data_IF_289036856501
#
_entry.id   IF_289036856501
#
_cell.length_a   1.000
_cell.length_b   1.000
_cell.length_c   1.000
_cell.angle_alpha   90.00
_cell.angle_beta   90.00
_cell.angle_gamma   90.00
#
_symmetry.space_group_name_H-M   'P 1'
#
loop_
_entity.id
_entity.type
_entity.pdbx_description
1 polymer ?
#
# COMPACT_ATOMS: atom_id res chain seq x y z
N UNK A 1 -0.98 17.25 -6.83
CA UNK A 1 -0.94 16.42 -6.34
C UNK A 1 -1.96 17.32 -5.06
N UNK A 2 -3.26 16.29 -4.79
CA UNK A 2 -4.31 16.88 -4.20
C UNK A 2 -5.21 15.60 -3.80
N UNK A 3 -6.01 15.68 -2.43
CA UNK A 3 -6.87 14.34 -2.06
C UNK A 3 -7.71 14.57 -2.84
N UNK A 4 -8.75 14.85 -4.03
CA UNK A 4 -9.54 15.04 -4.43
C UNK A 4 -8.82 14.08 -6.57
N UNK A 5 -7.46 13.99 -6.14
CA UNK A 5 -7.06 13.14 -7.15
C UNK A 5 -6.87 11.64 -6.86
N UNK A 6 -7.37 11.37 -6.04
CA UNK A 6 -6.97 9.82 -5.14
C UNK A 6 -8.38 8.98 -5.54
N UNK A 7 -8.31 7.93 -5.81
CA UNK A 7 -9.52 6.62 -5.82
C UNK A 7 -9.33 6.42 -4.13
N UNK A 8 -8.74 6.04 -3.65
CA UNK A 8 -8.53 5.87 -2.11
C UNK A 8 -7.17 6.58 -1.54
N UNK A 9 -7.54 7.26 -0.42
CA UNK A 9 -7.11 7.77 0.19
C UNK A 9 -6.83 6.88 2.12
N UNK A 10 -5.54 6.47 2.19
CA UNK A 10 -5.12 5.75 3.82
C UNK A 10 -4.45 7.16 4.45
N UNK A 11 -4.51 7.90 5.18
CA UNK A 11 -3.74 9.11 5.47
C UNK A 11 -3.13 8.05 6.82
N UNK A 12 -1.90 8.38 7.49
CA UNK A 12 -1.13 7.96 8.83
C UNK A 12 -2.10 9.11 9.77
N UNK A 13 -1.77 8.35 11.07
CA UNK A 13 -2.57 9.42 12.15
C UNK A 13 -2.01 10.93 12.40
N UNK A 14 -0.80 10.97 11.86
CA UNK A 14 -0.48 12.60 11.86
C UNK A 14 0.02 13.20 10.48
N UNK A 15 -1.19 12.67 9.61
CA UNK A 15 -0.91 13.30 8.07
C UNK A 15 -2.21 14.20 8.21
N UNK A 16 -2.13 15.08 7.35
CA UNK A 16 -2.77 15.96 7.12
C UNK A 16 -2.53 16.81 5.31
N UNK A 17 -3.93 17.34 4.81
CA UNK A 17 -4.04 17.98 3.65
C UNK A 17 -2.85 18.29 3.23
N UNK A 18 -2.68 19.12 4.37
CA UNK A 18 -1.91 20.22 4.05
C UNK A 18 0.10 19.49 3.82
N UNK A 19 0.16 18.94 4.35
CA UNK A 19 1.45 17.42 3.86
C UNK A 19 1.88 17.04 2.87
N UNK A 20 0.78 17.29 1.71
CA UNK A 20 0.87 16.84 0.86
C UNK A 20 2.11 17.60 -0.30
N UNK A 21 3.03 16.71 -0.90
CA UNK A 21 4.04 17.52 -1.60
C UNK A 21 3.47 18.34 -3.19
N UNK A 22 3.51 19.21 -3.20
CA UNK A 22 2.94 19.65 -4.48
C UNK A 22 3.87 19.26 -5.68
N UNK A 23 3.28 18.52 -6.71
CA UNK A 23 3.85 17.92 -7.55
C UNK A 23 2.43 17.78 -8.53
N UNK A 24 3.05 17.48 -10.27
CA UNK A 24 1.91 17.64 -11.30
C UNK A 24 2.64 16.29 -11.43
N UNK A 25 1.36 15.42 -12.20
CA UNK A 25 2.22 14.34 -12.89
C UNK A 25 0.93 13.72 -14.25
N UNK A 26 1.35 13.43 -14.87
CA UNK A 26 0.89 13.08 -16.35
C UNK A 26 1.10 11.31 -16.72
N UNK A 27 0.39 10.77 -16.94
CA UNK A 27 0.83 8.91 -17.18
C UNK A 27 0.65 9.60 -19.43
N UNK A 28 1.84 9.71 -19.70
CA UNK A 28 1.95 9.92 -21.41
C UNK A 28 1.82 8.41 -22.19
N UNK A 29 2.31 7.49 -21.83
CA UNK A 29 2.24 6.11 -22.91
C UNK A 29 2.32 5.36 -21.53
N UNK A 30 1.89 4.03 -22.14
CA UNK A 30 2.22 2.52 -21.38
C UNK A 30 2.63 1.26 -21.97
N UNK A 31 3.74 1.23 -21.60
CA UNK A 31 3.62 -0.33 -22.53
C UNK A 31 4.53 -1.28 -22.15
N UNK A 32 3.53 -2.87 -22.25
CA UNK A 32 3.54 -4.04 -21.65
C UNK A 32 4.77 -4.59 -22.73
N UNK A 33 5.49 -5.08 -22.44
CA UNK A 33 6.08 -6.46 -23.42
C UNK A 33 5.45 -8.30 -22.41
N UNK A 34 4.86 -8.52 -23.61
CA UNK A 34 4.50 -9.70 -23.58
C UNK A 34 5.27 -11.02 -23.87
N UNK A 35 5.53 -11.83 -22.87
CA UNK A 35 6.51 -13.35 -23.49
C UNK A 35 5.19 -13.91 -24.53
N UNK A 36 5.98 -14.09 -25.89
CA UNK A 36 5.15 -15.02 -26.30
C UNK A 36 5.69 -16.15 -27.11
N UNK A 37 6.65 -17.11 -26.01
CA UNK A 37 6.84 -18.46 -26.52
C UNK A 37 6.98 -18.56 -25.24
N UNK A 38 6.91 -20.29 -25.42
CA UNK A 38 7.33 -20.98 -24.20
C UNK A 38 6.57 -21.49 -23.35
N UNK A 39 6.34 -21.98 -22.30
CA UNK A 39 5.81 -22.02 -21.29
C UNK A 39 5.14 -21.02 -20.12
N UNK A 40 5.70 -20.07 -20.56
CA UNK A 40 5.26 -18.85 -19.93
C UNK A 40 5.03 -17.59 -20.86
N UNK A 41 4.11 -17.91 -22.05
CA UNK A 41 3.78 -17.25 -22.76
C UNK A 41 2.38 -16.40 -22.34
N UNK A 42 2.24 -15.31 -22.84
CA UNK A 42 1.31 -14.67 -21.90
C UNK A 42 1.46 -13.56 -20.47
N UNK A 43 2.92 -14.16 -20.38
CA UNK A 43 3.14 -13.47 -18.73
C UNK A 43 3.75 -12.04 -18.99
N UNK A 44 3.36 -11.14 -18.73
CA UNK A 44 4.39 -9.93 -19.33
C UNK A 44 5.86 -9.93 -18.31
N UNK A 45 6.85 -9.61 -19.09
CA UNK A 45 8.01 -9.19 -19.34
C UNK A 45 8.63 -8.40 -18.54
N UNK A 46 7.86 -6.66 -19.16
CA UNK A 46 8.06 -5.34 -18.10
C UNK A 46 6.41 -4.46 -18.54
N UNK A 47 6.88 -3.74 -17.66
CA UNK A 47 5.55 -2.62 -17.50
C UNK A 47 6.57 -1.46 -17.51
N UNK A 48 6.18 -0.57 -18.52
CA UNK A 48 6.56 0.63 -18.43
C UNK A 48 5.51 1.79 -18.41
N UNK A 49 5.24 2.88 -17.71
CA UNK A 49 4.39 4.07 -17.95
C UNK A 49 5.80 4.99 -18.55
N UNK A 50 5.55 5.77 -18.86
CA UNK A 50 6.18 7.31 -19.29
C UNK A 50 5.44 8.11 -18.44
N UNK A 51 6.13 8.63 -17.76
CA UNK A 51 5.56 9.84 -17.02
C UNK A 51 5.89 11.27 -17.37
N UNK A 52 5.63 12.27 -17.32
CA UNK A 52 5.82 13.33 -17.20
C UNK A 52 5.35 14.35 -16.22
N UNK A 53 6.44 14.55 -15.61
CA UNK A 53 6.30 15.11 -13.95
C UNK A 53 6.87 16.60 -13.84
N UNK A 54 6.53 17.24 -12.46
CA UNK A 54 7.09 18.57 -12.38
C UNK A 54 7.15 18.37 -10.74
N UNK A 55 8.15 18.86 -10.31
CA UNK A 55 8.12 19.10 -8.68
C UNK A 55 8.12 20.67 -8.05
N UNK A 56 7.24 20.74 -7.85
CA UNK A 56 6.43 21.87 -7.17
C UNK A 56 5.57 22.34 -8.83
N UNK A 57 5.40 23.43 -8.39
CA UNK A 57 4.02 24.21 -8.94
C UNK A 57 4.99 25.09 -10.20
N UNK A 58 5.98 25.08 -9.82
CA UNK A 58 6.94 26.42 -10.77
C UNK A 58 8.00 25.13 -11.32
N UNK A 59 8.04 24.10 -10.95
CA UNK A 59 9.47 23.20 -11.60
C UNK A 59 9.75 22.97 -13.02
N UNK A 60 10.51 22.88 -13.28
CA UNK A 60 11.14 22.18 -14.66
C UNK A 60 10.19 20.72 -14.78
N UNK A 61 9.44 21.21 -16.20
CA UNK A 61 8.91 19.47 -16.83
C UNK A 61 10.32 18.83 -17.15
N UNK A 62 10.17 17.00 -16.53
CA UNK A 62 11.19 16.30 -16.79
C UNK A 62 10.01 15.04 -17.18
N UNK A 63 10.65 14.09 -17.82
CA UNK A 63 9.88 12.52 -17.56
C UNK A 63 11.05 11.59 -17.19
N UNK A 64 9.87 10.84 -16.74
CA UNK A 64 10.85 9.49 -16.36
C UNK A 64 9.83 8.20 -16.99
N UNK A 65 10.53 7.12 -16.76
CA UNK A 65 9.78 5.90 -16.95
C UNK A 65 9.75 4.48 -15.78
N UNK A 66 8.41 5.25 -15.48
CA UNK A 66 7.89 4.49 -14.27
C UNK A 66 8.15 2.71 -14.03
N UNK A 67 8.35 2.09 -13.87
CA UNK A 67 8.50 0.72 -14.12
C UNK A 67 8.59 0.23 -12.82
N UNK A 68 8.00 -0.97 -12.51
CA UNK A 68 7.54 -2.02 -11.36
C UNK A 68 9.23 -2.33 -10.73
N UNK A 69 8.98 -2.03 -9.28
CA UNK A 69 10.41 -1.80 -8.32
C UNK A 69 11.36 -0.55 -8.49
N UNK A 70 11.14 0.31 -9.86
CA UNK A 70 11.53 1.35 -9.80
C UNK A 70 10.55 2.53 -9.65
N UNK A 71 10.34 2.93 -8.36
CA UNK A 71 9.67 3.97 -8.38
C UNK A 71 10.34 5.77 -8.53
N UNK A 72 9.59 6.25 -8.86
CA UNK A 72 9.72 7.72 -9.12
C UNK A 72 9.79 8.19 -7.79
N UNK A 73 10.50 8.89 -7.13
CA UNK A 73 10.89 9.93 -6.21
C UNK A 73 10.31 11.08 -6.17
N UNK A 74 9.82 12.20 -5.62
CA UNK A 74 9.31 13.44 -5.74
C UNK A 74 9.61 14.24 -4.41
N UNK A 75 10.34 15.08 -3.98
CA UNK A 75 10.57 15.50 -2.61
C UNK A 75 10.73 14.38 -1.89
N UNK A 76 9.53 13.98 -0.65
CA UNK A 76 9.82 12.74 0.16
C UNK A 76 8.62 11.47 -0.33
N UNK A 77 7.89 11.94 -1.47
CA UNK A 77 6.82 11.13 -1.83
C UNK A 77 7.70 10.10 -2.91
N UNK A 78 7.05 8.80 -2.79
CA UNK A 78 7.66 7.50 -3.96
C UNK A 78 6.17 7.28 -4.21
N UNK A 79 6.30 7.43 -5.96
CA UNK A 79 5.83 6.88 -7.02
C UNK A 79 5.62 5.71 -7.15
N UNK A 80 4.79 4.76 -6.93
CA UNK A 80 5.14 3.25 -7.60
C UNK A 80 3.95 2.83 -8.75
N UNK A 81 4.32 2.22 -9.63
CA UNK A 81 3.22 1.43 -10.74
C UNK A 81 2.91 -0.25 -10.09
N UNK A 82 1.40 0.10 -9.36
CA UNK A 82 0.80 -1.01 -9.17
C UNK A 82 0.28 -1.89 -10.06
N UNK A 83 -0.15 -1.53 -10.76
CA UNK A 83 -1.07 -2.17 -11.39
C UNK A 83 -1.51 -1.68 -12.70
N UNK A 84 -2.49 -2.23 -13.82
CA UNK A 84 -2.71 -1.38 -15.16
C UNK A 84 -3.79 -2.65 -15.71
N UNK A 85 -4.36 -2.02 -16.26
CA UNK A 85 -5.93 -2.63 -17.21
C UNK A 85 -6.14 -2.03 -18.63
N UNK A 86 -7.26 -2.19 -19.32
CA UNK A 86 -7.82 -2.15 -20.27
C UNK A 86 -8.94 -1.07 -20.28
N UNK A 87 -9.19 -0.07 -20.72
CA UNK A 87 -10.38 0.95 -21.02
C UNK A 87 -11.02 1.29 -22.07
N UNK A 88 -12.10 0.57 -22.60
CA UNK A 88 -12.40 0.36 -23.59
C UNK A 88 -13.18 2.20 -23.84
N UNK A 89 -12.66 2.39 -25.02
CA UNK A 89 -13.54 3.73 -25.56
C UNK A 89 -14.98 3.62 -26.02
N UNK A 90 -15.52 3.84 -25.59
CA UNK A 90 -17.38 3.72 -25.72
C UNK A 90 -17.90 5.23 -25.75
N UNK A 91 -18.44 5.18 -26.71
CA UNK A 91 -19.85 6.14 -26.63
C UNK A 91 -21.08 5.78 -27.13
N UNK A 92 -22.30 6.32 -25.61
CA UNK A 92 -22.97 5.93 -25.45
C UNK A 92 -24.23 7.11 -26.19
N UNK A 93 -25.34 6.92 -27.14
CA UNK A 93 -26.35 7.90 -27.45
C UNK A 93 -27.36 7.49 -26.81
N UNK A 94 -28.22 8.59 -26.37
CA UNK A 94 -29.50 7.92 -25.86
C UNK A 94 -30.60 8.03 -27.14
N UNK A 95 -31.86 7.92 -26.87
CA UNK A 95 -32.75 7.97 -27.70
C UNK A 95 -33.17 9.13 -28.33
N UNK A 96 -32.54 10.28 -28.12
CA UNK A 96 -33.04 11.19 -28.52
C UNK A 96 -31.65 11.70 -29.82
N UNK A 97 -30.10 10.67 -29.86
CA UNK A 97 -29.48 10.76 -30.47
C UNK A 97 -28.04 11.71 -29.80
N UNK A 98 -28.35 12.13 -28.70
CA UNK A 98 -27.47 12.86 -27.52
C UNK A 98 -26.58 12.42 -27.35
N UNK A 99 -24.99 12.32 -27.38
CA UNK A 99 -23.94 11.72 -26.53
C UNK A 99 -24.45 11.47 -24.95
N UNK A 100 -24.97 10.62 -24.01
CA UNK A 100 -24.74 10.65 -23.07
C UNK A 100 -23.87 9.91 -22.06
N UNK A 101 -22.71 9.49 -22.87
CA UNK A 101 -21.39 9.09 -22.01
C UNK A 101 -20.48 8.74 -23.37
N UNK A 102 -18.94 9.42 -23.36
CA UNK A 102 -18.19 9.01 -23.97
C UNK A 102 -16.84 9.06 -23.56
N UNK A 103 -15.99 8.42 -24.19
CA UNK A 103 -14.39 8.19 -24.03
C UNK A 103 -14.07 6.79 -22.90
N UNK A 104 -12.76 6.62 -22.54
CA UNK A 104 -12.34 5.29 -21.88
C UNK A 104 -13.28 5.07 -20.42
N UNK A 105 -13.28 3.84 -21.08
CA UNK A 105 -14.06 3.13 -19.41
C UNK A 105 -13.38 2.06 -18.83
N UNK A 106 -12.96 2.66 -17.31
CA UNK A 106 -11.81 1.77 -16.66
C UNK A 106 -12.79 0.25 -16.28
N UNK A 107 -12.27 -0.82 -17.01
CA UNK A 107 -12.56 -2.25 -16.51
C UNK A 107 -11.04 -2.55 -15.56
N UNK A 108 -11.71 -3.29 -14.66
CA UNK A 108 -10.83 -4.07 -14.04
C UNK A 108 -10.58 -5.19 -13.82
N UNK A 109 -9.83 -6.24 -14.19
CA UNK A 109 -9.03 -7.61 -14.43
C UNK A 109 -9.54 -8.06 -13.34
N UNK A 110 -10.16 -9.11 -13.44
CA UNK A 110 -10.53 -10.43 -12.67
C UNK A 110 -9.65 -11.25 -12.60
N UNK A 111 -8.58 -11.86 -13.53
CA UNK A 111 -7.54 -12.27 -13.79
C UNK A 111 -6.26 -12.20 -14.61
N UNK A 112 -5.39 -13.87 -14.71
CA UNK A 112 -4.25 -13.37 -15.27
C UNK A 112 -4.40 -12.61 -17.29
N UNK A 113 -5.48 -13.14 -17.49
CA UNK A 113 -5.75 -12.93 -18.97
C UNK A 113 -6.92 -11.70 -19.32
N UNK A 114 -6.42 -11.34 -18.47
CA UNK A 114 -6.83 -9.32 -18.21
C UNK A 114 -8.34 -9.59 -18.74
N UNK A 115 -9.07 -10.74 -18.79
CA UNK A 115 -10.80 -10.51 -18.42
C UNK A 115 -11.14 -9.83 -17.53
N UNK A 116 -11.80 -8.58 -18.09
CA UNK A 116 -12.05 -7.38 -16.89
C UNK A 116 -13.74 -7.09 -16.31
N UNK A 117 -14.19 -7.09 -15.81
CA UNK A 117 -15.58 -6.46 -15.32
C UNK A 117 -15.33 -4.69 -15.18
N UNK A 118 -16.37 -4.27 -15.52
CA UNK A 118 -16.31 -2.79 -15.90
C UNK A 118 -18.17 -2.18 -16.00
N UNK A 119 -18.83 -1.16 -15.79
CA UNK A 119 -19.18 -0.23 -15.62
C UNK A 119 -19.72 0.78 -16.17
N UNK A 120 -20.56 1.50 -17.10
CA UNK A 120 -21.00 2.65 -17.63
C UNK A 120 -21.98 3.22 -16.82
N UNK A 121 -22.12 4.40 -16.62
CA UNK A 121 -23.06 5.16 -16.63
C UNK A 121 -23.56 6.39 -17.40
N UNK A 122 -24.30 6.45 -17.66
CA UNK A 122 -25.15 7.87 -18.76
C UNK A 122 -26.06 8.33 -17.99
N UNK A 123 -26.04 9.14 -16.80
CA UNK A 123 -26.95 9.83 -16.24
C UNK A 123 -27.55 10.77 -16.66
N UNK A 124 -27.18 12.00 -17.93
CA UNK A 124 -27.96 12.30 -18.59
C UNK A 124 -28.85 11.22 -20.08
N UNK A 125 -28.73 10.53 -20.06
CA UNK A 125 -29.71 9.73 -21.04
C UNK A 125 -31.37 9.90 -21.02
N UNK A 126 -31.76 10.26 -22.16
CA UNK A 126 -32.92 10.63 -22.35
C UNK A 126 -33.88 8.86 -22.98
N UNK A 127 -35.08 8.71 -22.93
CA UNK A 127 -36.09 8.99 -21.73
C UNK A 127 -36.16 8.62 -20.23
N UNK A 128 -34.75 7.74 -19.96
CA UNK A 128 -34.24 7.29 -18.81
C UNK A 128 -32.72 7.27 -18.69
N UNK A 129 -32.17 7.65 -17.48
CA UNK A 129 -30.76 6.76 -17.46
C UNK A 129 -30.57 5.68 -17.28
N UNK A 130 -29.73 5.59 -18.28
CA UNK A 130 -28.68 4.46 -18.69
C UNK A 130 -27.28 3.64 -17.93
N UNK A 131 -27.58 2.45 -17.78
CA UNK A 131 -26.57 2.06 -17.24
C UNK A 131 -25.89 0.56 -17.47
N UNK A 132 -24.66 0.03 -17.62
CA UNK A 132 -24.16 -1.00 -18.54
C UNK A 132 -23.33 -1.60 -17.20
N UNK A 133 -23.59 -3.03 -17.10
CA UNK A 133 -22.61 -3.51 -16.63
C UNK A 133 -21.80 -4.98 -17.54
N UNK A 134 -20.81 -5.44 -17.45
CA UNK A 134 -20.44 -6.64 -18.16
C UNK A 134 -18.98 -6.84 -18.02
N UNK A 135 -18.42 -7.51 -19.09
CA UNK A 135 -17.12 -8.22 -19.13
C UNK A 135 -16.21 -7.48 -20.48
N UNK A 136 -15.15 -7.07 -20.69
CA UNK A 136 -13.93 -6.71 -21.50
C UNK A 136 -12.76 -7.95 -21.35
N UNK A 137 -13.20 -8.93 -23.16
CA UNK A 137 -12.20 -9.66 -23.37
C UNK A 137 -10.90 -9.02 -24.17
N UNK A 138 -9.93 -8.60 -23.76
CA UNK A 138 -8.81 -8.30 -24.67
C UNK A 138 -8.48 -9.05 -25.95
N UNK A 139 -8.81 -10.84 -25.61
CA UNK A 139 -8.60 -11.58 -27.03
C UNK A 139 -9.83 -12.34 -26.75
N UNK A 140 -10.56 -12.37 -28.02
CA UNK A 140 -11.77 -12.70 -27.36
C UNK A 140 -11.85 -14.18 -28.32
N UNK A 141 -12.14 -15.13 -27.54
CA UNK A 141 -12.65 -16.12 -28.25
C UNK A 141 -13.53 -17.31 -27.59
N UNK A 142 -13.60 -18.74 -28.42
CA UNK A 142 -14.96 -19.46 -28.01
C UNK A 142 -14.05 -20.75 -26.99
N UNK A 143 -14.41 -21.22 -26.09
CA UNK A 143 -13.79 -22.39 -25.85
C UNK A 143 -14.98 -23.25 -25.47
N UNK A 144 -15.14 -24.30 -25.81
CA UNK A 144 -15.91 -25.04 -26.11
C UNK A 144 -17.90 -24.65 -26.34
N UNK A 145 -17.79 -23.51 -26.75
CA UNK A 145 -18.82 -22.51 -26.96
C UNK A 145 -18.91 -21.30 -25.67
N UNK A 146 -18.24 -21.76 -24.54
CA UNK A 146 -18.03 -20.60 -24.14
C UNK A 146 -16.92 -19.42 -23.72
N UNK A 147 -17.57 -17.70 -23.73
CA UNK A 147 -16.38 -17.04 -24.00
C UNK A 147 -15.32 -16.72 -23.45
N UNK A 148 -14.25 -16.82 -23.67
CA UNK A 148 -12.78 -16.85 -23.08
C UNK A 148 -11.69 -16.03 -23.18
N UNK A 149 -11.31 -15.39 -22.82
CA UNK A 149 -9.96 -14.24 -23.29
C UNK A 149 -8.39 -15.75 -23.60
N UNK A 150 -7.96 -15.89 -24.77
CA UNK A 150 -6.96 -16.65 -25.15
C UNK A 150 -5.18 -15.59 -24.63
N UNK A 151 -5.85 -14.61 -25.07
CA UNK A 151 -4.62 -14.04 -24.84
C UNK A 151 -4.79 -12.07 -24.37
N UNK A 152 -3.44 -12.09 -23.33
CA UNK A 152 -4.02 -11.22 -22.25
C UNK A 152 -4.10 -9.60 -22.91
N UNK A 153 -3.10 -9.32 -24.04
CA UNK A 153 -3.17 -7.72 -24.81
C UNK A 153 -3.93 -8.21 -25.81
N UNK A 154 -4.45 -6.82 -26.22
CA UNK A 154 -5.61 -5.97 -27.00
C UNK A 154 -5.62 -6.52 -28.45
N UNK A 155 -5.76 -7.92 -29.03
CA UNK A 155 -5.62 -8.04 -30.06
C UNK A 155 -6.73 -8.54 -31.15
N UNK A 156 -7.65 -8.75 -30.36
CA UNK A 156 -9.00 -8.65 -31.05
C UNK A 156 -10.09 -8.59 -29.86
N UNK A 157 -10.32 -7.60 -29.22
CA UNK A 157 -11.29 -7.05 -28.12
C UNK A 157 -12.66 -6.97 -28.74
N UNK A 158 -13.54 -7.19 -27.48
CA UNK A 158 -14.88 -8.11 -27.22
C UNK A 158 -15.10 -7.10 -26.19
N UNK A 159 -16.13 -6.37 -26.08
CA UNK A 159 -17.21 -5.85 -24.81
C UNK A 159 -18.96 -6.71 -24.99
N UNK A 160 -18.92 -7.44 -23.76
CA UNK A 160 -20.18 -8.04 -23.40
C UNK A 160 -20.54 -7.81 -22.22
N UNK A 161 -22.33 -6.56 -21.93
CA UNK A 161 -22.78 -5.67 -21.16
C UNK A 161 -24.20 -6.18 -21.30
N UNK A 162 -24.70 -6.25 -20.14
CA UNK A 162 -26.06 -6.20 -19.51
C UNK A 162 -26.25 -4.33 -19.95
N UNK A 163 -27.62 -4.80 -20.14
CA UNK A 163 -27.62 -2.86 -20.18
C UNK A 163 -29.37 -3.10 -19.05
N UNK A 164 -29.32 -1.64 -18.54
CA UNK A 164 -30.18 -1.04 -17.36
C UNK A 164 -31.22 0.58 -17.79
N UNK A 165 -31.84 0.34 -17.13
CA UNK A 165 -32.83 1.83 -17.67
C UNK A 165 -33.33 2.28 -16.68
N UNK A 166 -33.94 3.39 -16.25
CA UNK A 166 -34.71 4.18 -14.96
C UNK A 166 -34.16 4.63 -14.22
N UNK A 167 -34.31 4.60 -13.10
CA UNK A 167 -33.99 5.27 -11.64
C UNK A 167 -32.41 4.23 -11.62
N UNK A 168 -31.67 4.80 -11.87
CA UNK A 168 -29.94 4.20 -10.90
C UNK A 168 -29.41 5.04 -10.35
N UNK A 169 -30.11 6.01 -9.66
CA UNK A 169 -29.41 6.78 -8.64
C UNK A 169 -28.42 8.01 -9.00
N UNK A 170 -28.17 8.25 -10.30
CA UNK A 170 -26.94 8.68 -10.72
C UNK A 170 -27.07 10.10 -10.26
N UNK A 171 -28.23 10.87 -10.67
CA UNK A 171 -28.42 12.20 -10.25
C UNK A 171 -29.29 12.74 -8.93
N UNK A 172 -29.15 11.82 -7.72
CA UNK A 172 -29.07 11.76 -6.06
C UNK A 172 -28.02 12.64 -5.43
N UNK A 173 -27.32 12.96 -6.24
CA UNK A 173 -26.26 13.85 -5.71
C UNK A 173 -25.24 13.27 -4.70
N UNK A 174 -25.08 11.97 -4.47
CA UNK A 174 -24.96 11.07 -3.88
C UNK A 174 -23.38 10.41 -4.42
N UNK A 175 -22.36 10.21 -3.98
CA UNK A 175 -21.07 10.04 -4.34
C UNK A 175 -20.94 8.30 -4.73
N UNK A 176 -21.61 8.25 -5.83
CA UNK A 176 -21.19 6.50 -6.04
C UNK A 176 -20.11 5.84 -6.78
N UNK A 177 -19.71 4.65 -6.30
CA UNK A 177 -18.61 3.71 -6.62
C UNK A 177 -18.13 4.22 -8.19
N UNK A 178 -17.30 4.42 -8.90
CA UNK A 178 -17.15 4.27 -10.26
C UNK A 178 -17.18 2.72 -10.80
N UNK A 179 -16.85 1.95 -10.37
CA UNK A 179 -16.78 0.36 -10.02
C UNK A 179 -18.18 -0.74 -10.09
N UNK A 180 -19.33 0.47 -9.43
CA UNK A 180 -20.53 -0.28 -9.32
C UNK A 180 -21.71 0.20 -9.88
N UNK A 181 -22.54 -0.51 -10.06
CA UNK A 181 -23.51 -0.27 -10.73
C UNK A 181 -24.85 -0.29 -9.88
N UNK A 182 -25.67 0.68 -9.31
CA UNK A 182 -26.62 -0.02 -8.43
C UNK A 182 -27.89 -0.35 -9.45
N UNK A 183 -28.55 -1.19 -9.07
CA UNK A 183 -29.90 -1.40 -10.33
C UNK A 183 -30.55 -2.43 -9.14
N UNK A 184 -30.79 -1.70 -8.02
CA UNK A 184 -32.18 -2.22 -6.92
C UNK A 184 -33.51 -1.19 -7.35
N UNK A 185 -33.06 -0.06 -7.89
CA UNK A 185 -34.67 0.25 -8.41
C UNK A 185 -34.49 0.61 -9.80
N UNK A 186 -33.28 -0.24 -10.50
CA UNK A 186 -33.49 -0.24 -12.20
C UNK A 186 -34.32 -1.08 -12.64
N UNK A 187 -34.37 -1.17 -14.19
CA UNK A 187 -35.24 -2.03 -15.04
C UNK A 187 -33.76 -2.97 -15.86
N UNK A 188 -33.81 -3.72 -16.08
CA UNK A 188 -32.93 -4.66 -16.44
C UNK A 188 -33.71 -4.58 -17.89
N UNK A 189 -32.62 -4.15 -19.27
CA UNK A 189 -33.64 -4.19 -20.60
C UNK A 189 -33.39 -6.17 -20.97
N UNK A 190 -34.90 -6.16 -21.86
CA UNK A 190 -35.19 -7.73 -22.41
C UNK A 190 -35.28 -7.86 -23.23
N UNK A 191 -35.08 -8.96 -24.23
CA UNK A 191 -35.53 -8.96 -25.35
C UNK A 191 -37.57 -9.45 -25.59
N UNK A 192 -37.76 -9.46 -26.73
CA UNK A 192 -39.22 -9.39 -27.21
C UNK A 192 -39.61 -10.67 -26.36
N UNK A 193 -38.59 -11.81 -26.60
CA UNK A 193 -38.94 -12.98 -25.59
C UNK A 193 -39.16 -13.08 -24.17
N UNK A 194 -38.70 -11.43 -23.54
CA UNK A 194 -38.20 -11.62 -22.34
C UNK A 194 -36.96 -12.51 -21.77
N UNK A 195 -36.21 -12.56 -22.66
CA UNK A 195 -34.74 -12.93 -21.91
C UNK A 195 -34.03 -11.45 -21.72
N UNK A 196 -33.19 -11.40 -20.81
CA UNK A 196 -32.29 -10.33 -20.76
C UNK A 196 -31.38 -9.80 -21.94
N UNK A 197 -31.61 -8.68 -22.36
CA UNK A 197 -30.76 -8.08 -23.58
C UNK A 197 -29.15 -8.15 -22.99
N UNK A 198 -28.01 -8.21 -24.10
CA UNK A 198 -27.29 -8.90 -23.59
C UNK A 198 -26.13 -7.76 -25.29
N UNK A 199 -25.43 -6.74 -25.09
CA UNK A 199 -24.72 -6.45 -26.11
C UNK A 199 -23.85 -6.92 -26.48
N UNK A 200 -23.20 -7.55 -27.29
CA UNK A 200 -21.51 -7.92 -27.51
C UNK A 200 -21.30 -7.17 -28.85
N UNK A 201 -19.65 -6.80 -28.57
CA UNK A 201 -19.29 -5.51 -29.35
C UNK A 201 -17.79 -5.57 -29.78
N UNK A 202 -17.57 -6.00 -30.80
CA UNK A 202 -16.45 -5.54 -31.40
C UNK A 202 -15.62 -4.43 -31.40
N UNK A 203 -14.42 -4.37 -31.73
CA UNK A 203 -13.81 -2.74 -31.66
C UNK A 203 -14.30 -2.79 -33.35
N UNK A 204 -14.59 -1.15 -33.09
CA UNK A 204 -15.39 -0.52 -34.51
C UNK A 204 -16.90 -1.00 -34.78
N UNK A 205 -17.93 -1.67 -33.59
CA UNK A 205 -18.95 -1.76 -34.15
C UNK A 205 -20.10 -0.90 -33.39
N UNK A 206 -21.27 -0.44 -34.12
CA UNK A 206 -22.09 -0.09 -33.64
C UNK A 206 -23.46 -0.89 -33.01
N UNK A 207 -24.21 -1.10 -31.77
CA UNK A 207 -25.02 -1.57 -31.70
C UNK A 207 -26.52 -0.83 -31.48
N UNK A 208 -27.56 -0.83 -31.71
CA UNK A 208 -28.89 -0.08 -31.56
C UNK A 208 -29.54 -1.11 -29.99
N UNK A 209 -29.74 -0.30 -29.19
CA UNK A 209 -30.40 -0.92 -28.17
C UNK A 209 -31.49 -1.13 -28.39
N UNK A 210 -32.36 -1.83 -27.84
CA UNK A 210 -33.86 -2.14 -27.35
C UNK A 210 -35.05 -0.59 -27.43
N UNK A 211 -36.15 -0.95 -27.78
CA UNK A 211 -37.22 0.04 -27.36
C UNK A 211 -37.18 1.65 -27.76
N UNK A 212 -35.55 2.17 -28.59
CA UNK A 212 -35.44 3.04 -28.97
C UNK A 212 -34.52 3.92 -27.61
N UNK A 213 -34.29 3.04 -26.91
CA UNK A 213 -33.03 3.64 -25.82
C UNK A 213 -31.84 4.30 -26.32
N UNK A 214 -31.57 4.31 -27.48
CA UNK A 214 -30.09 4.39 -28.21
C UNK A 214 -29.15 3.65 -28.68
N UNK A 215 -27.99 4.29 -28.60
CA UNK A 215 -26.95 3.57 -29.20
C UNK A 215 -25.43 3.35 -28.63
N UNK A 216 -25.24 2.93 -28.98
CA UNK A 216 -23.51 2.01 -28.60
C UNK A 216 -22.05 1.92 -29.32
N UNK A 217 -21.49 2.24 -29.26
CA UNK A 217 -20.12 2.36 -29.95
C UNK A 217 -19.25 1.66 -29.49
N UNK A 218 -18.66 1.16 -30.09
CA UNK A 218 -16.60 0.49 -29.30
C UNK A 218 -15.83 1.06 -30.56
N UNK A 219 -15.08 2.61 -29.87
CA UNK A 219 -14.63 3.12 -30.70
C UNK A 219 -12.98 2.79 -30.78
N UNK A 220 -12.68 2.81 -29.27
CA UNK A 220 -11.05 2.23 -29.33
C UNK A 220 -10.50 1.32 -27.95
N UNK A 221 -9.39 1.17 -27.55
CA UNK A 221 -8.85 0.48 -26.63
C UNK A 221 -7.88 1.24 -26.07
N UNK A 222 -7.90 2.08 -24.42
CA UNK A 222 -6.66 2.28 -24.05
C UNK A 222 -5.76 2.20 -22.72
N UNK A 223 -4.83 1.52 -22.80
CA UNK A 223 -4.69 1.10 -21.15
C UNK A 223 -4.80 2.54 -20.25
N UNK A 224 -4.86 1.53 -19.06
CA UNK A 224 -4.64 2.39 -17.87
C UNK A 224 -3.82 1.92 -16.72
N UNK A 225 -3.50 2.99 -15.97
CA UNK A 225 -2.34 2.41 -14.76
C UNK A 225 -2.81 2.61 -13.42
N UNK A 226 -2.51 1.94 -12.62
CA UNK A 226 -2.73 1.70 -11.28
C UNK A 226 -1.62 2.54 -10.75
N UNK A 227 -1.49 3.54 -9.99
CA UNK A 227 -0.22 3.80 -9.55
C UNK A 227 -0.68 4.68 -7.52
N UNK A 228 0.55 3.87 -6.91
CA UNK A 228 0.42 4.25 -5.39
C UNK A 228 1.46 5.18 -5.35
N UNK A 229 0.93 6.41 -4.49
CA UNK A 229 1.93 7.66 -4.05
C UNK A 229 1.81 7.23 -2.41
N UNK A 230 3.30 7.25 -1.78
CA UNK A 230 3.21 7.05 -0.97
C UNK A 230 4.30 7.99 0.33
N UNK A 231 3.62 8.45 1.05
CA UNK A 231 5.03 9.12 1.93
C UNK A 231 5.33 8.22 2.77
N UNK A 232 6.51 8.66 3.59
CA UNK A 232 7.04 7.52 4.99
C UNK A 232 7.87 8.46 5.66
N UNK A 233 7.21 9.49 6.27
CA UNK A 233 8.44 10.62 6.83
C UNK A 233 9.72 9.29 8.71
N UNK A 234 8.85 8.58 8.75
CA UNK A 234 9.35 7.68 9.63
C UNK A 234 10.11 6.44 9.47
N UNK A 235 10.41 6.43 8.10
CA UNK A 235 11.53 5.27 7.58
C UNK A 235 13.09 5.73 7.86
N UNK A 236 13.43 6.95 8.25
CA UNK A 236 15.18 7.25 8.63
C UNK A 236 14.88 6.47 9.95
N UNK A 237 14.02 7.15 10.89
CA UNK A 237 13.97 6.60 12.25
C UNK A 237 13.89 5.38 12.73
N UNK A 238 12.82 4.63 12.29
CA UNK A 238 12.49 3.46 12.14
C UNK A 238 13.95 2.67 11.71
N UNK A 239 14.62 3.02 10.83
CA UNK A 239 15.99 2.21 10.34
C UNK A 239 16.92 2.08 11.28
N UNK A 240 17.52 3.79 11.91
CA UNK A 240 17.84 4.00 13.15
C UNK A 240 17.77 3.21 14.22
N UNK A 241 16.83 2.88 14.42
CA UNK A 241 16.33 2.07 14.92
C UNK A 241 16.62 0.62 15.75
N UNK A 242 16.62 0.38 14.35
CA UNK A 242 17.04 -1.19 13.68
C UNK A 242 18.64 -1.06 13.88
N UNK A 243 19.32 -0.23 13.60
CA UNK A 243 20.67 -0.16 13.41
C UNK A 243 21.27 -0.30 14.67
N UNK A 244 20.67 0.46 15.64
CA UNK A 244 20.64 0.84 17.00
C UNK A 244 20.84 -0.50 18.07
N UNK A 245 19.48 -1.47 17.45
CA UNK A 245 19.50 -2.99 17.85
C UNK A 245 20.02 -3.42 17.77
N UNK A 246 20.74 -3.86 16.50
CA UNK A 246 21.49 -4.29 15.95
C UNK A 246 22.91 -4.21 16.68
N UNK A 247 23.56 -3.03 16.74
CA UNK A 247 24.53 -2.71 17.48
C UNK A 247 24.86 -3.57 19.07
N UNK A 248 23.52 -2.65 19.72
CA UNK A 248 23.10 -3.31 21.37
C UNK A 248 23.07 -5.01 21.08
N UNK A 249 23.07 -5.51 19.95
CA UNK A 249 22.44 -6.86 20.17
C UNK A 249 24.38 -7.34 20.19
N UNK A 250 24.54 -7.36 19.26
CA UNK A 250 26.41 -7.09 18.83
C UNK A 250 27.32 -6.84 19.93
N UNK A 251 26.65 -6.30 20.95
CA UNK A 251 27.51 -5.12 21.90
C UNK A 251 26.98 -6.23 23.14
N UNK A 252 26.06 -7.19 23.21
CA UNK A 252 25.50 -8.33 24.09
C UNK A 252 26.13 -9.58 23.88
N UNK A 253 26.72 -9.51 22.62
CA UNK A 253 27.42 -10.64 22.51
C UNK A 253 28.87 -10.69 22.77
N UNK A 254 29.28 -9.55 22.30
CA UNK A 254 30.85 -9.61 22.93
C UNK A 254 31.30 -8.76 24.32
N UNK A 255 30.15 -8.16 24.85
CA UNK A 255 30.47 -8.14 26.53
C UNK A 255 29.67 -9.00 27.50
N UNK A 256 30.73 -9.19 27.80
CA UNK A 256 30.72 -10.86 28.96
C UNK A 256 29.91 -10.87 30.15
N UNK A 257 28.62 -10.91 30.31
CA UNK A 257 28.83 -10.41 31.91
C UNK A 257 29.10 -11.64 32.88
N UNK A 258 30.02 -10.69 33.45
CA UNK A 258 30.78 -11.47 34.73
C UNK A 258 30.06 -11.42 36.19
N UNK A 259 29.52 -11.76 37.22
CA UNK A 259 29.00 -12.32 38.28
C UNK A 259 30.14 -12.47 39.22
N UNK A 260 29.93 -11.75 40.53
CA UNK A 260 30.87 -11.78 41.34
C UNK A 260 29.30 -11.21 42.61
N UNK A 261 29.95 -12.53 43.87
CA UNK A 261 28.85 -12.81 44.88
C UNK A 261 29.87 -12.36 46.01
N UNK A 262 29.40 -11.70 46.67
CA UNK A 262 30.34 -11.32 48.35
C UNK A 262 29.62 -11.81 49.73
N UNK A 263 29.97 -12.39 49.98
CA UNK A 263 28.93 -13.04 51.46
C UNK A 263 29.87 -13.23 52.91
N UNK A 264 29.15 -12.07 53.63
CA UNK A 264 29.56 -11.78 54.74
C UNK A 264 28.90 -12.65 55.90
N UNK A 265 29.93 -13.66 56.63
CA UNK A 265 29.16 -14.36 57.77
C UNK A 265 30.48 -14.18 59.28
N UNK A 266 29.70 -13.80 60.03
CA UNK A 266 30.10 -13.50 61.68
C UNK A 266 30.32 -14.94 62.21
N UNK A 267 31.61 -15.33 62.39
CA UNK A 267 32.37 -16.93 63.15
C UNK A 267 32.78 -16.27 64.21
N UNK A 268 32.61 -16.68 65.74
CA UNK A 268 33.04 -16.57 66.75
C UNK A 268 34.04 -15.33 66.88
N UNK A 269 33.15 -14.26 66.98
CA UNK A 269 33.64 -12.70 66.95
C UNK A 269 33.98 -11.97 66.07
N UNK A 270 34.45 -12.98 64.86
CA UNK A 270 35.43 -12.31 63.23
C UNK A 270 34.12 -12.14 62.41
N UNK A 271 34.64 -11.36 61.60
CA UNK A 271 33.18 -11.34 60.42
C UNK A 271 34.12 -12.05 59.03
N UNK A 272 33.84 -12.87 58.84
CA UNK A 272 34.18 -13.70 57.55
C UNK A 272 33.50 -13.02 56.31
N UNK A 273 34.75 -12.84 55.28
CA UNK A 273 33.96 -12.56 54.06
C UNK A 273 34.26 -13.47 52.97
N UNK A 274 33.46 -14.06 52.30
CA UNK A 274 33.92 -15.15 50.91
C UNK A 274 33.70 -13.93 50.07
N UNK A 275 34.38 -13.88 48.38
CA UNK A 275 33.74 -13.36 47.67
C UNK A 275 34.42 -14.27 46.64
N UNK A 276 33.43 -14.67 45.83
CA UNK A 276 33.21 -15.84 44.83
C UNK A 276 32.70 -14.96 43.02
N UNK A 277 33.55 -15.44 42.20
CA UNK A 277 33.19 -15.00 40.85
C UNK A 277 32.65 -15.89 39.80
N UNK A 278 32.18 -15.85 38.87
CA UNK A 278 31.78 -16.22 37.70
C UNK A 278 31.95 -15.84 36.62
N UNK A 279 32.75 -16.49 35.57
CA UNK A 279 32.83 -16.03 34.26
C UNK A 279 32.24 -17.01 33.31
N UNK A 280 31.16 -16.41 32.73
CA UNK A 280 30.51 -17.75 31.83
C UNK A 280 31.30 -17.92 30.48
N UNK A 281 32.31 -17.64 30.11
CA UNK A 281 32.86 -17.71 28.64
C UNK A 281 34.58 -18.41 28.52
N UNK A 282 34.61 -18.77 29.89
CA UNK A 282 35.93 -19.64 30.28
C UNK A 282 37.11 -18.73 29.93
N UNK A 283 37.65 -17.32 29.66
CA UNK A 283 38.55 -17.06 28.84
C UNK A 283 38.99 -15.50 29.89
N UNK A 284 38.50 -15.49 31.15
CA UNK A 284 39.09 -14.46 31.45
C UNK A 284 39.84 -15.03 32.67
N UNK A 285 40.76 -14.41 33.35
CA UNK A 285 41.28 -14.29 34.57
C UNK A 285 40.48 -13.62 35.69
N UNK A 286 39.47 -14.82 36.63
CA UNK A 286 38.81 -14.38 37.51
C UNK A 286 39.44 -14.30 38.61
N UNK A 287 40.45 -14.93 39.14
CA UNK A 287 41.70 -14.60 39.71
C UNK A 287 41.78 -13.13 39.98
N UNK A 288 42.78 -12.56 39.34
CA UNK A 288 42.48 -11.07 38.93
C UNK A 288 41.77 -10.09 39.37
N UNK A 289 40.54 -10.00 39.09
CA UNK A 289 39.06 -9.53 39.94
C UNK A 289 38.94 -9.83 41.15
N UNK A 290 38.67 -11.11 41.58
CA UNK A 290 38.71 -11.91 42.85
C UNK A 290 39.76 -10.84 43.93
N UNK A 291 41.25 -10.70 43.54
CA UNK A 291 42.48 -10.18 44.21
C UNK A 291 41.96 -8.84 44.55
N UNK A 292 41.42 -8.08 43.11
CA UNK A 292 40.85 -6.62 43.60
C UNK A 292 39.95 -6.36 44.13
N UNK A 293 38.96 -7.21 44.04
CA UNK A 293 37.67 -7.23 44.92
C UNK A 293 37.86 -7.02 46.25
N UNK A 294 38.93 -8.18 46.76
CA UNK A 294 39.52 -8.47 47.88
C UNK A 294 40.41 -7.31 48.81
N UNK A 295 41.40 -7.20 47.86
CA UNK A 295 41.78 -5.55 48.47
C UNK A 295 41.60 -4.66 48.45
N UNK A 296 40.05 -4.02 48.02
CA UNK A 296 39.10 -3.06 47.94
C UNK A 296 38.51 -3.18 49.66
N UNK A 297 37.62 -4.59 49.50
CA UNK A 297 37.50 -4.72 50.81
C UNK A 297 38.16 -4.41 52.51
N UNK A 298 39.80 -4.97 51.73
CA UNK A 298 40.71 -4.34 52.94
C UNK A 298 40.78 -3.57 53.32
N UNK A 299 40.67 -2.39 52.16
CA UNK A 299 41.26 -1.15 52.39
C UNK A 299 40.03 -0.40 52.40
N UNK A 300 39.31 -0.59 52.56
CA UNK A 300 37.56 -0.22 53.01
C UNK A 300 37.63 -0.18 54.78
N UNK A 301 38.47 -1.64 55.49
CA UNK A 301 38.31 -2.06 56.71
C UNK A 301 39.80 -1.15 57.55
N UNK A 302 40.46 -1.24 56.65
CA UNK A 302 41.89 -0.11 57.38
C UNK A 302 40.95 1.37 57.43
N UNK A 303 40.34 2.14 56.64
CA UNK A 303 39.97 3.70 56.53
C UNK A 303 38.64 3.85 57.73
N UNK A 304 38.47 2.28 57.95
CA UNK A 304 36.87 2.80 59.21
C UNK A 304 37.94 2.30 60.65
N UNK A 305 38.95 1.66 60.71
CA UNK A 305 39.73 1.28 62.03
C UNK A 305 40.62 3.21 62.13
N UNK A 306 40.40 3.66 61.24
CA UNK A 306 41.35 5.04 61.27
C UNK A 306 40.27 6.36 61.33
N UNK A 307 38.96 6.23 61.56
CA UNK A 307 38.18 7.19 61.97
C UNK A 307 38.02 7.23 63.79
N UNK A 308 38.26 8.30 64.26
CA UNK A 308 37.91 8.83 65.78
C UNK A 308 36.84 8.86 65.99
N UNK A 309 36.27 8.11 67.25
CA UNK A 309 35.00 7.72 68.02
C UNK A 309 34.49 9.05 67.92
N UNK A 310 32.98 9.14 67.47
CA UNK A 310 32.57 10.28 67.68
C UNK A 310 31.78 10.54 68.90
N UNK A 311 32.03 12.09 69.13
CA UNK A 311 31.12 12.31 70.47
C UNK A 311 30.44 11.98 70.70
N UNK A 312 29.71 11.40 72.01
CA UNK A 312 28.89 11.00 72.66
C UNK A 312 28.01 12.11 72.85
N UNK A 313 26.83 12.03 72.00
CA UNK A 313 26.37 12.72 72.24
C UNK A 313 25.16 12.62 73.98
N UNK A 314 25.88 13.78 74.93
CA UNK A 314 25.13 13.83 76.07
C UNK A 314 23.78 13.46 76.19
N UNK A 315 23.29 13.15 77.08
CA UNK A 315 22.00 13.08 77.60
C UNK A 315 21.02 14.19 78.04
N UNK A 316 20.55 15.03 78.49
CA UNK A 316 20.14 16.28 79.21
C UNK A 316 19.12 15.30 79.46
N UNK A 317 18.46 15.43 80.90
CA UNK A 317 17.38 14.55 81.76
C UNK A 317 16.30 16.02 81.84
N UNK A 318 15.06 15.39 81.22
CA UNK A 318 14.03 16.22 81.45
C UNK A 318 13.61 16.58 82.83
N UNK A 319 13.42 17.72 83.09
CA UNK A 319 12.40 17.74 84.51
C UNK A 319 11.69 18.88 83.54
N UNK A 320 10.46 17.78 84.12
CA UNK A 320 8.83 18.08 84.27
C UNK A 320 8.54 19.68 84.63
N UNK A 321 7.10 20.15 84.30
CA UNK A 321 6.30 20.73 84.74
C UNK A 321 5.12 20.54 83.52
#
# INVERSE_FOLDING_TARGET
NSAASYDDLDPGSLFGTEDFDPFLMTVEDFDIDWLTEGAAAGTARRFNARLRYRDGLDGAEETYDLRVNHPLTIGETDVFLIGHGYAPVLTVRDGQGNVAASGPMVFLPQDQSFLSFGVIKAPSARPGQLGFDGLFYPTFDLADGDPVTVWPDDLDPLVSMQVYTGDLGLDDGRPQSVYLLDTDDAEQVTKADGTPYRMDLRLGETETLPDGLGTVSFDGVEPWVRIQISQSPGKLIALGGVVLALIGLLGSLFIRPRRIWVRARRERGVTMVEVAALDRSGGGDVGEVLTSVVAELRGADGDRAAAPPDPETGTTPDRGA
#
